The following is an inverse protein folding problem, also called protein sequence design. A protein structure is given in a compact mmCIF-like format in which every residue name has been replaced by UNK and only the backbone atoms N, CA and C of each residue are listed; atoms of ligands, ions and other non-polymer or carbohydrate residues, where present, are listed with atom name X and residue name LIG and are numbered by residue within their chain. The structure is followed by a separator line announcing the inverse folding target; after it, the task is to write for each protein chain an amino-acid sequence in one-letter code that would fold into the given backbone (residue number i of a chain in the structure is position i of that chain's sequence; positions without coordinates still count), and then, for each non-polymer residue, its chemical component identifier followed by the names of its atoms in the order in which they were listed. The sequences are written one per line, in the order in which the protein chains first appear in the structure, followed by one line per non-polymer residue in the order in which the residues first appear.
data_IF_667626215880
#
_entry.id   IF_667626215880
#
_cell.length_a   1.000
_cell.length_b   1.000
_cell.length_c   1.000
_cell.angle_alpha   90.00
_cell.angle_beta   90.00
_cell.angle_gamma   90.00
#
_symmetry.space_group_name_H-M   'P 1'
#
loop_
_entity.id
_entity.type
_entity.pdbx_description
1 polymer ?
#
# COMPACT_ATOMS: atom_id res chain seq x y z
N UNK A 1 -26.14 -9.87 18.49
CA UNK A 1 -25.42 -9.33 17.35
C UNK A 1 -26.67 -8.42 16.83
N UNK A 2 -26.27 -6.81 16.16
CA UNK A 2 -27.20 -6.37 15.58
C UNK A 2 -27.06 -6.65 13.75
N UNK A 3 -28.45 -6.91 13.20
CA UNK A 3 -28.67 -7.15 11.60
C UNK A 3 -27.53 -5.98 11.19
N UNK A 4 -27.48 -5.33 10.60
CA UNK A 4 -26.66 -3.62 10.78
C UNK A 4 -25.22 -4.11 10.81
N UNK A 5 -25.02 -4.71 11.68
CA UNK A 5 -23.47 -4.98 11.94
C UNK A 5 -22.74 -6.21 10.92
N UNK A 6 -24.04 -7.20 10.80
CA UNK A 6 -23.76 -8.16 9.48
C UNK A 6 -23.53 -7.57 8.41
N UNK A 7 -24.90 -6.93 7.97
CA UNK A 7 -24.61 -6.12 6.84
C UNK A 7 -23.58 -5.04 6.71
N UNK A 8 -23.22 -4.45 7.71
CA UNK A 8 -21.85 -3.84 7.41
C UNK A 8 -20.47 -4.43 7.18
N UNK A 9 -20.28 -5.59 7.95
CA UNK A 9 -19.42 -6.51 7.44
C UNK A 9 -19.32 -7.27 6.29
N UNK A 10 -20.37 -7.56 5.64
CA UNK A 10 -20.99 -8.28 4.02
C UNK A 10 -20.09 -6.80 3.39
N UNK A 11 -20.72 -5.87 3.25
CA UNK A 11 -20.42 -4.52 2.44
C UNK A 11 -18.95 -4.13 2.81
N UNK A 12 -18.40 -4.30 3.53
CA UNK A 12 -16.55 -3.68 3.84
C UNK A 12 -16.16 -5.22 3.51
N UNK A 13 -16.28 -6.23 3.64
CA UNK A 13 -15.76 -7.46 2.98
C UNK A 13 -16.06 -7.43 1.39
N UNK A 14 -16.80 -7.02 0.93
CA UNK A 14 -17.26 -6.62 -0.39
C UNK A 14 -16.05 -5.66 -1.00
N UNK A 15 -16.32 -4.31 -0.44
CA UNK A 15 -15.50 -3.63 -0.89
C UNK A 15 -13.96 -3.90 -0.65
N UNK A 16 -13.23 -4.27 0.23
CA UNK A 16 -12.73 -5.32 0.50
C UNK A 16 -12.15 -6.12 -0.46
N UNK A 17 -12.39 -7.07 -0.96
CA UNK A 17 -12.29 -7.84 -2.38
C UNK A 17 -12.02 -7.24 -3.67
N UNK A 18 -12.92 -6.38 -3.73
CA UNK A 18 -13.26 -4.95 -4.97
C UNK A 18 -11.77 -4.29 -5.31
N UNK A 19 -10.93 -3.84 -3.90
CA UNK A 19 -10.14 -3.22 -4.09
C UNK A 19 -8.76 -3.18 -3.68
N UNK A 20 -8.94 -4.65 -3.24
CA UNK A 20 -7.13 -4.64 -2.71
C UNK A 20 -6.44 -5.06 -3.81
N UNK A 21 -6.70 -5.62 -4.90
CA UNK A 21 -5.66 -6.31 -5.55
C UNK A 21 -6.01 -4.99 -7.19
N UNK A 22 -6.80 -4.45 -7.26
CA UNK A 22 -6.85 -3.15 -7.69
C UNK A 22 -6.04 -1.56 -7.69
N UNK A 23 -5.43 -1.14 -8.39
CA UNK A 23 -4.75 -0.07 -7.41
C UNK A 23 -5.47 1.27 -6.89
N UNK A 24 -6.25 1.09 -6.28
CA UNK A 24 -7.15 2.23 -5.59
C UNK A 24 -7.21 2.39 -4.33
N UNK A 25 -6.62 1.39 -3.49
CA UNK A 25 -6.02 1.21 -2.26
C UNK A 25 -7.31 0.66 -1.28
N UNK A 26 -7.62 -0.59 -0.98
CA UNK A 26 -8.86 -0.87 -0.19
C UNK A 26 -8.56 -0.47 1.28
N UNK A 27 -7.07 0.30 1.91
CA UNK A 27 -7.36 0.78 3.43
C UNK A 27 -8.15 2.04 3.01
N UNK A 28 -8.01 2.57 2.43
CA UNK A 28 -8.12 4.45 1.93
C UNK A 28 -10.02 4.12 1.90
N UNK A 29 -10.87 3.24 1.21
CA UNK A 29 -12.00 2.91 1.12
C UNK A 29 -12.66 2.38 2.40
N UNK A 30 -11.83 1.26 2.54
CA UNK A 30 -12.16 0.66 3.86
C UNK A 30 -12.37 1.56 5.64
N UNK A 31 -11.43 2.79 5.43
CA UNK A 31 -11.42 3.50 6.40
C UNK A 31 -12.36 4.83 6.20
N UNK A 32 -13.14 5.26 5.15
CA UNK A 32 -13.99 6.32 4.54
C UNK A 32 -15.27 5.86 4.89
N UNK A 33 -15.35 4.09 4.55
CA UNK A 33 -16.48 3.50 4.53
C UNK A 33 -16.76 3.09 6.39
N UNK A 34 -15.83 2.72 6.47
CA UNK A 34 -15.85 2.28 8.19
C UNK A 34 -16.56 3.51 8.75
N UNK A 35 -15.76 4.70 8.35
CA UNK A 35 -16.13 6.31 9.34
C UNK A 35 -17.65 6.59 8.96
N UNK A 36 -18.29 6.65 7.73
CA UNK A 36 -19.94 6.81 6.94
C UNK A 36 -20.72 6.08 8.17
N UNK A 37 -20.29 4.17 8.15
CA UNK A 37 -20.94 3.50 8.84
C UNK A 37 -21.67 3.46 10.08
N UNK A 38 -20.32 4.15 10.74
CA UNK A 38 -20.24 4.24 12.20
C UNK A 38 -19.65 2.65 12.63
N UNK A 39 -18.89 1.83 12.09
CA UNK A 39 -18.73 0.57 12.39
C UNK A 39 -16.83 0.67 12.65
N UNK A 40 -16.94 0.46 13.83
CA UNK A 40 -16.09 0.51 15.16
C UNK A 40 -15.50 -1.08 15.04
N UNK A 41 -14.07 -1.59 14.83
CA UNK A 41 -13.38 -2.71 14.92
C UNK A 41 -12.46 -2.11 15.87
N UNK A 42 -12.61 -3.06 16.84
CA UNK A 42 -11.02 -3.44 17.77
C UNK A 42 -9.92 -3.59 17.35
N UNK A 43 -9.16 -2.98 17.61
CA UNK A 43 -7.59 -2.61 17.09
C UNK A 43 -7.32 -2.66 15.52
N UNK A 44 -8.55 -2.45 14.82
CA UNK A 44 -8.20 -2.40 13.41
C UNK A 44 -8.32 -3.83 12.87
N UNK A 45 -8.42 -5.25 14.00
CA UNK A 45 -8.34 -6.37 13.50
C UNK A 45 -9.19 -6.87 12.54
N UNK A 46 -10.53 -6.76 12.35
CA UNK A 46 -11.15 -6.79 11.34
C UNK A 46 -10.80 -6.56 9.98
N UNK A 47 -10.25 -5.35 9.46
CA UNK A 47 -10.02 -5.39 8.28
C UNK A 47 -8.99 -5.59 7.58
N UNK A 48 -7.45 -6.19 8.65
CA UNK A 48 -6.92 -6.75 8.26
C UNK A 48 -7.13 -8.25 7.94
N UNK A 49 -8.07 -8.72 8.84
CA UNK A 49 -8.34 -10.23 8.68
C UNK A 49 -8.89 -10.62 7.65
N UNK A 50 -10.44 -8.78 7.10
CA UNK A 50 -10.81 -9.56 5.82
C UNK A 50 -9.92 -9.50 4.80
N UNK A 51 -8.79 -8.80 4.71
CA UNK A 51 -7.42 -8.66 3.87
C UNK A 51 -7.41 -9.93 3.47
N UNK A 52 -6.89 -10.86 4.68
CA UNK A 52 -6.77 -11.93 4.29
C UNK A 52 -7.55 -13.09 3.21
N UNK A 53 -8.98 -13.55 3.51
CA UNK A 53 -9.68 -13.69 2.62
C UNK A 53 -9.65 -13.18 1.13
N UNK A 54 -9.30 -11.74 0.70
CA UNK A 54 -8.64 -11.42 -0.80
C UNK A 54 -7.60 -12.16 -1.16
N UNK A 55 -6.47 -12.42 -0.14
CA UNK A 55 -5.25 -13.07 -0.18
C UNK A 55 -5.44 -14.86 -0.64
N UNK A 56 -6.54 -15.42 -0.09
CA UNK A 56 -6.91 -16.90 -0.25
C UNK A 56 -7.46 -16.67 -0.94
N UNK A 57 -8.22 -15.72 -2.18
CA UNK A 57 -8.86 -15.84 -3.85
C UNK A 57 -7.59 -15.89 -4.56
N UNK A 58 -7.16 -14.71 -3.90
CA UNK A 58 -5.71 -14.80 -5.05
C UNK A 58 -4.33 -15.92 -4.85
N UNK A 59 -4.39 -16.86 -4.15
CA UNK A 59 -3.53 -17.79 -3.86
C UNK A 59 -4.87 -19.24 -4.73
N UNK A 60 -5.78 -18.78 -4.69
CA UNK A 60 -6.92 -20.25 -5.29
C UNK A 60 -6.95 -19.67 -6.77
N UNK A 61 -7.07 -18.59 -7.24
CA UNK A 61 -6.93 -18.34 -8.66
C UNK A 61 -5.22 -18.30 -9.22
N UNK A 62 -4.58 -18.77 -8.27
CA UNK A 62 -3.32 -19.25 -8.90
C UNK A 62 -2.81 -20.78 -8.43
N UNK A 63 -3.13 -21.08 -7.71
CA UNK A 63 -3.14 -22.65 -6.88
C UNK A 63 -2.50 -23.60 -7.85
N UNK A 64 -2.87 -23.35 -8.98
CA UNK A 64 -1.69 -24.59 -10.12
C UNK A 64 -0.45 -24.18 -10.01
N UNK A 65 -0.03 -23.03 -10.72
CA UNK A 65 0.90 -22.46 -10.76
C UNK A 65 1.71 -22.05 -9.52
N UNK A 66 1.58 -22.11 -8.62
CA UNK A 66 2.25 -21.74 -7.01
C UNK A 66 2.86 -23.43 -6.98
N UNK A 67 1.72 -23.93 -7.46
CA UNK A 67 1.88 -25.78 -6.85
C UNK A 67 3.18 -26.13 -7.89
N UNK A 68 2.92 -25.93 -9.29
CA UNK A 68 3.88 -25.79 -10.17
C UNK A 68 5.60 -25.28 -10.21
N UNK A 69 5.32 -24.36 -9.35
CA UNK A 69 6.71 -23.40 -8.89
C UNK A 69 7.24 -23.82 -7.22
N UNK A 70 6.34 -24.53 -7.07
CA UNK A 70 6.65 -24.92 -5.50
C UNK A 70 7.63 -26.81 -5.84
N UNK A 71 6.81 -27.16 -6.34
CA UNK A 71 7.18 -28.84 -7.38
C UNK A 71 8.82 -28.62 -8.10
N UNK A 72 8.63 -27.68 -8.58
CA UNK A 72 10.19 -27.18 -9.66
C UNK A 72 11.14 -26.27 -8.62
N UNK A 73 10.88 -26.07 -7.27
CA UNK A 73 12.16 -25.14 -6.81
C UNK A 73 13.61 -25.93 -6.97
N UNK A 74 13.06 -27.41 -6.95
CA UNK A 74 14.84 -28.07 -6.10
C UNK A 74 15.79 -27.91 -8.00
N UNK A 75 14.61 -28.64 -9.23
CA UNK A 75 15.22 -28.37 -10.34
C UNK A 75 15.35 -27.58 -11.12
N UNK A 76 14.02 -26.14 -10.93
CA UNK A 76 14.50 -25.35 -12.31
C UNK A 76 15.23 -23.77 -11.69
N UNK A 77 16.02 -23.38 -11.95
CA UNK A 77 16.77 -21.96 -11.77
C UNK A 77 16.12 -20.78 -11.66
N UNK A 78 15.04 -20.78 -13.05
CA UNK A 78 14.09 -20.20 -12.70
C UNK A 78 12.51 -20.25 -11.82
N UNK A 79 12.79 -21.02 -11.54
CA UNK A 79 11.42 -21.04 -10.29
C UNK A 79 12.19 -20.69 -9.04
N UNK A 80 13.82 -21.05 -8.48
CA UNK A 80 14.24 -20.46 -7.43
C UNK A 80 14.57 -18.70 -7.93
N UNK A 81 14.66 -18.38 -8.86
CA UNK A 81 14.93 -16.74 -9.22
C UNK A 81 13.52 -16.14 -8.99
N UNK A 82 12.65 -17.17 -9.53
CA UNK A 82 11.21 -16.22 -9.55
C UNK A 82 10.83 -15.82 -7.86
N UNK A 83 11.10 -17.46 -7.06
CA UNK A 83 10.60 -16.73 -5.68
C UNK A 83 11.84 -16.09 -5.16
N UNK A 84 12.98 -15.84 -5.42
CA UNK A 84 13.60 -15.17 -4.95
C UNK A 84 13.61 -13.83 -5.54
N UNK A 85 13.41 -13.54 -6.29
CA UNK A 85 12.66 -12.04 -6.65
C UNK A 85 11.32 -11.75 -5.77
N UNK A 86 10.57 -12.70 -5.67
CA UNK A 86 8.94 -11.96 -4.71
C UNK A 86 9.69 -12.06 -3.40
N UNK A 87 10.95 -12.78 -2.84
CA UNK A 87 11.30 -12.83 -1.23
C UNK A 87 12.29 -11.22 -1.43
N UNK A 88 12.58 -11.02 -2.48
CA UNK A 88 13.49 -9.75 -2.25
C UNK A 88 12.68 -8.72 -2.17
N UNK A 89 11.86 -8.60 -3.20
CA UNK A 89 10.82 -7.07 -3.27
C UNK A 89 9.99 -7.53 -1.92
N UNK A 90 9.89 -8.57 -0.99
CA UNK A 90 9.02 -8.39 -0.03
C UNK A 90 10.66 -7.38 1.21
N UNK A 91 11.37 -7.24 1.17
CA UNK A 91 12.16 -7.28 2.55
C UNK A 91 12.17 -5.56 2.65
N UNK A 92 12.52 -4.99 1.56
CA UNK A 92 12.16 -3.37 1.90
C UNK A 92 11.07 -3.08 2.41
N UNK A 93 9.49 -3.48 2.02
CA UNK A 93 9.02 -3.03 3.01
C UNK A 93 8.39 -4.13 4.47
N UNK A 94 9.35 -5.18 4.10
CA UNK A 94 9.02 -5.64 5.68
C UNK A 94 10.50 -5.17 6.76
N UNK A 95 11.37 -4.85 6.03
CA UNK A 95 12.31 -3.83 7.11
C UNK A 95 11.72 -2.46 7.51
N UNK A 96 11.18 -1.61 6.50
CA UNK A 96 11.09 -0.49 7.13
C UNK A 96 9.57 -0.48 7.94
N UNK A 97 8.71 -1.26 7.78
CA UNK A 97 7.22 -1.85 8.73
C UNK A 97 7.62 -2.01 10.10
N UNK A 98 8.44 -2.94 10.10
CA UNK A 98 9.25 -3.29 11.27
C UNK A 98 9.77 -2.07 12.04
N UNK A 99 10.64 -1.24 11.45
CA UNK A 99 11.26 -0.11 12.07
C UNK A 99 10.50 1.23 11.68
N UNK A 100 9.51 1.20 11.35
CA UNK A 100 8.59 2.84 11.15
C UNK A 100 7.41 2.00 12.07
N UNK A 101 7.42 0.83 12.83
CA UNK A 101 5.88 0.75 13.48
C UNK A 101 4.96 1.39 14.00
N UNK A 102 5.62 2.25 15.25
CA UNK A 102 4.84 2.83 15.86
C UNK A 102 5.03 4.40 14.89
N UNK A 103 5.08 5.17 14.46
CA UNK A 103 5.10 5.99 13.75
C UNK A 103 4.18 6.30 12.44
N UNK A 104 4.03 5.06 11.56
CA UNK A 104 2.72 4.60 11.28
C UNK A 104 1.78 4.66 12.17
N UNK A 105 1.27 3.90 13.15
CA UNK A 105 0.13 3.75 13.41
C UNK A 105 -0.02 4.98 14.14
N UNK A 106 1.27 5.81 15.17
CA UNK A 106 0.64 7.14 15.71
C UNK A 106 -0.27 8.54 14.60
N UNK A 107 0.60 8.48 13.87
CA UNK A 107 0.80 9.48 13.00
C UNK A 107 0.05 9.38 11.86
N UNK A 108 0.52 8.53 10.91
CA UNK A 108 -0.64 8.46 10.02
C UNK A 108 -1.84 7.51 9.85
N UNK A 109 -2.12 6.96 10.79
CA UNK A 109 -3.40 6.33 10.71
C UNK A 109 -4.61 7.07 11.50
N UNK A 110 -3.76 8.47 12.02
CA UNK A 110 -4.79 9.22 13.17
C UNK A 110 -5.42 10.44 11.84
N UNK A 111 -5.09 10.73 11.15
CA UNK A 111 -4.83 11.61 10.04
C UNK A 111 -5.56 11.57 9.14
N UNK A 112 -7.23 11.08 9.30
CA UNK A 112 -8.07 10.87 7.73
C UNK A 112 -7.72 11.71 6.79
N UNK A 113 -7.28 13.25 6.94
CA UNK A 113 -6.42 14.08 5.57
C UNK A 113 -5.27 13.30 4.76
N UNK A 114 -4.44 12.21 5.31
CA UNK A 114 -3.30 11.80 4.86
C UNK A 114 -3.33 10.84 3.67
N UNK A 115 -4.72 10.45 3.98
CA UNK A 115 -5.33 8.86 3.12
C UNK A 115 -5.82 9.71 2.03
N UNK A 116 -6.86 10.94 2.19
CA UNK A 116 -7.32 11.58 1.09
C UNK A 116 -6.06 11.98 0.28
N UNK A 117 -5.28 12.76 0.80
CA UNK A 117 -3.96 13.36 -0.03
C UNK A 117 -3.43 12.48 -0.79
N UNK A 118 -2.97 10.77 -0.48
CA UNK A 118 -2.39 9.60 -0.56
C UNK A 118 -2.99 9.34 -1.67
N UNK A 119 -4.23 8.89 -1.56
CA UNK A 119 -5.25 8.41 -2.38
C UNK A 119 -4.91 9.54 -4.03
N UNK A 120 -5.53 10.73 -3.75
CA UNK A 120 -5.03 11.83 -4.94
C UNK A 120 -3.78 11.69 -5.34
N UNK A 121 -2.83 12.06 -4.60
CA UNK A 121 -1.27 11.94 -5.16
C UNK A 121 -0.90 10.70 -5.33
N UNK A 122 -0.95 9.37 -5.47
CA UNK A 122 -1.28 7.87 -5.84
C UNK A 122 -1.65 7.70 -7.18
N UNK A 123 -2.51 8.54 -7.13
CA UNK A 123 -3.89 8.41 -8.88
C UNK A 123 -3.45 9.35 -9.62
N UNK A 124 -2.92 10.23 -9.47
CA UNK A 124 -2.07 11.47 -10.21
C UNK A 124 -0.67 11.08 -10.71
N UNK A 125 0.00 10.44 -9.83
CA UNK A 125 1.23 9.24 -10.48
C UNK A 125 1.09 8.27 -11.12
N UNK A 126 -0.11 7.35 -10.69
CA UNK A 126 -0.29 5.92 -11.73
C UNK A 126 -0.93 6.30 -13.05
N UNK A 127 -1.95 7.64 -12.80
CA UNK A 127 -1.91 8.32 -14.13
C UNK A 127 -0.72 8.99 -15.10
N UNK A 128 -0.20 9.25 -14.76
CA UNK A 128 1.10 9.73 -15.22
C UNK A 128 1.93 8.60 -15.42
N UNK A 129 2.50 7.43 -15.43
CA UNK A 129 2.98 6.04 -15.22
C UNK A 129 1.84 5.75 -16.50
N UNK A 130 1.39 5.29 -16.01
CA UNK A 130 0.36 4.60 -17.46
C UNK A 130 0.00 5.01 -18.75
N UNK A 131 0.22 6.49 -18.85
CA UNK A 131 0.84 6.98 -20.22
C UNK A 131 1.85 7.29 -20.81
N UNK A 132 3.15 7.40 -19.65
CA UNK A 132 4.31 7.46 -20.52
C UNK A 132 4.45 6.25 -21.53
N UNK A 133 4.94 6.76 -22.71
CA UNK A 133 5.52 5.65 -23.50
C UNK A 133 7.16 5.07 -23.38
N UNK A 134 6.57 4.30 -22.51
CA UNK A 134 7.65 3.35 -22.20
C UNK A 134 7.21 2.04 -23.03
N UNK A 135 8.58 1.41 -23.78
CA UNK A 135 8.64 0.30 -24.70
C UNK A 135 8.66 -0.87 -23.63
N UNK A 136 7.56 -1.82 -23.69
CA UNK A 136 7.87 -2.74 -22.44
C UNK A 136 8.80 -3.64 -22.94
N UNK A 137 9.48 -3.86 -21.68
CA UNK A 137 10.85 -4.87 -21.59
C UNK A 137 10.45 -6.59 -20.96
N UNK A 138 10.12 -6.31 -20.01
CA UNK A 138 9.75 -7.42 -19.15
C UNK A 138 8.07 -7.84 -19.58
N UNK A 139 7.59 -8.89 -20.12
CA UNK A 139 6.32 -9.43 -20.55
C UNK A 139 6.23 -10.21 -19.16
N UNK A 140 6.32 -10.99 -18.20
CA UNK A 140 6.16 -12.18 -17.55
C UNK A 140 6.92 -11.66 -15.97
N UNK A 141 6.04 -12.10 -15.11
CA UNK A 141 6.18 -11.85 -13.75
C UNK A 141 7.24 -12.67 -13.29
N UNK A 142 7.57 -14.17 -13.94
CA UNK A 142 8.58 -15.00 -13.81
C UNK A 142 10.10 -14.48 -14.35
N UNK A 143 9.86 -13.77 -15.08
CA UNK A 143 12.08 -13.57 -15.15
C UNK A 143 11.85 -12.16 -14.94
N UNK A 144 11.56 -11.99 -14.06
CA UNK A 144 12.00 -10.30 -13.53
C UNK A 144 13.77 -10.81 -12.84
N UNK A 145 13.91 -9.85 -13.45
CA UNK A 145 15.80 -9.60 -12.65
C UNK A 145 15.68 -9.15 -10.77
N UNK A 146 16.35 -9.77 -10.48
CA UNK A 146 16.46 -9.31 -8.99
C UNK A 146 16.49 -8.26 -8.53
N UNK A 147 16.83 -7.35 -9.14
CA UNK A 147 17.14 -5.88 -9.06
C UNK A 147 16.06 -5.32 -9.46
N UNK A 148 15.30 -5.44 -10.51
CA UNK A 148 14.11 -4.60 -10.89
C UNK A 148 12.99 -5.55 -9.92
N UNK A 149 13.01 -6.57 -9.09
CA UNK A 149 12.37 -6.96 -7.54
C UNK A 149 12.72 -6.48 -6.54
N UNK A 150 14.16 -5.86 -6.02
CA UNK A 150 14.35 -4.99 -5.09
C UNK A 150 13.76 -3.62 -5.37
N UNK A 151 13.78 -3.18 -6.90
CA UNK A 151 13.59 -1.95 -7.36
C UNK A 151 11.97 -1.66 -6.68
N UNK A 152 10.77 -2.53 -7.34
CA UNK A 152 9.50 -2.97 -7.00
C UNK A 152 8.90 -2.78 -5.44
N UNK A 153 10.31 -3.57 -4.65
CA UNK A 153 10.35 -3.71 -3.38
C UNK A 153 10.51 -2.28 -2.38
N UNK A 154 11.12 -1.27 -3.25
CA UNK A 154 11.49 -0.18 -2.51
C UNK A 154 10.36 0.88 -3.03
N UNK A 155 9.35 0.36 -4.02
CA UNK A 155 8.16 1.19 -4.45
C UNK A 155 7.06 1.05 -3.06
N UNK A 156 7.12 -0.48 -2.82
CA UNK A 156 6.40 -1.35 -2.19
C UNK A 156 6.05 -0.57 -0.78
N UNK A 157 7.69 -0.01 -0.46
CA UNK A 157 7.56 0.87 1.34
C UNK A 157 6.26 2.23 0.99
N UNK A 158 6.12 2.91 0.06
CA UNK A 158 5.35 3.95 -0.08
C UNK A 158 3.78 3.27 0.41
N UNK A 159 3.89 1.97 0.22
CA UNK A 159 2.52 1.42 0.80
C UNK A 159 2.27 1.18 1.94
N UNK A 160 3.23 1.83 2.72
CA UNK A 160 3.53 1.93 4.28
C UNK A 160 2.51 2.83 5.09
N UNK A 161 2.49 3.82 4.09
CA UNK A 161 1.88 5.25 4.10
C UNK A 161 -0.05 4.81 3.71
N UNK A 162 -0.91 5.31 4.83
CA UNK A 162 -2.30 4.72 4.69
C UNK A 162 -2.80 5.55 3.52
N UNK A 163 -3.87 4.92 2.75
CA UNK A 163 -4.43 5.31 1.60
C UNK A 163 -3.26 5.33 0.14
N UNK A 164 -2.42 4.76 0.49
CA UNK A 164 -1.23 4.79 -0.41
C UNK A 164 -1.64 3.25 -0.83
N UNK A 165 -1.91 2.78 -2.41
CA UNK A 165 -2.38 1.65 -2.77
C UNK A 165 -0.73 0.21 -2.55
N UNK A 166 -0.53 -0.60 -2.02
CA UNK A 166 -0.22 -1.55 -2.14
C UNK A 166 0.34 -2.25 -3.70
N UNK A 167 -0.97 -2.15 -3.89
CA UNK A 167 -0.54 -2.47 -5.75
C UNK A 167 -0.06 -1.71 -6.57
N UNK A 168 -1.19 -0.66 -6.59
CA UNK A 168 -0.38 0.32 -7.01
C UNK A 168 0.93 1.14 -6.75
N UNK A 169 1.21 1.10 -5.68
CA UNK A 169 2.61 1.25 -5.64
C UNK A 169 3.90 0.37 -6.13
N UNK A 170 3.66 -0.70 -6.14
CA UNK A 170 4.61 -1.99 -6.88
C UNK A 170 3.92 -2.08 -8.27
N UNK A 171 2.98 -2.01 -9.17
CA UNK A 171 2.62 -1.77 -10.72
C UNK A 171 3.51 -0.51 -10.80
N UNK A 172 3.48 0.68 -10.08
CA UNK A 172 4.25 1.45 -10.48
C UNK A 172 5.47 1.64 -10.97
N UNK A 173 5.80 0.84 -9.39
CA UNK A 173 7.45 0.57 -9.94
C UNK A 173 7.69 -0.36 -10.90
N UNK A 174 7.12 -1.39 -11.28
CA UNK A 174 7.36 -2.10 -11.99
C UNK A 174 6.80 -1.41 -13.52
N UNK A 175 5.93 -0.69 -13.77
CA UNK A 175 5.94 -0.05 -15.23
C UNK A 175 6.92 0.91 -15.43
N UNK A 176 7.44 1.53 -14.14
CA UNK A 176 8.59 3.14 -14.78
C UNK A 176 9.80 2.01 -15.30
N UNK A 177 9.71 1.44 -14.94
CA UNK A 177 11.38 -0.12 -14.71
C UNK A 177 10.79 -1.26 -15.99
N UNK A 178 9.79 -1.20 -17.05
CA UNK A 178 9.76 -1.22 -17.74
C UNK A 178 9.20 -2.59 -18.01
N UNK A 179 8.29 -3.06 -17.33
CA UNK A 179 7.04 -4.15 -16.73
C UNK A 179 6.18 -4.08 -17.95
N UNK A 180 5.56 -4.63 -18.68
CA UNK A 180 4.06 -4.65 -19.08
C UNK A 180 3.11 -4.53 -18.03
N UNK A 181 2.11 -4.69 -18.52
CA UNK A 181 0.74 -3.72 -17.84
C UNK A 181 0.48 -5.18 -17.26
N UNK A 182 -0.06 -6.54 -17.46
CA UNK A 182 -0.19 -7.46 -16.95
C UNK A 182 1.13 -7.98 -16.43
N UNK A 183 1.98 -8.71 -16.46
CA UNK A 183 3.45 -8.87 -15.71
C UNK A 183 3.23 -8.02 -14.59
N UNK A 184 3.19 -6.46 -14.49
CA UNK A 184 3.16 -5.90 -13.29
C UNK A 184 2.20 -6.07 -12.27
N UNK A 185 0.78 -6.37 -12.79
CA UNK A 185 0.19 -6.67 -12.00
C UNK A 185 0.13 -7.82 -11.15
N UNK A 186 0.71 -8.87 -12.43
CA UNK A 186 0.96 -10.38 -11.49
C UNK A 186 1.68 -10.37 -10.72
N UNK A 187 3.08 -9.81 -10.95
CA UNK A 187 4.11 -9.73 -9.84
C UNK A 187 3.88 -9.52 -8.42
N UNK A 188 2.93 -8.01 -8.65
CA UNK A 188 2.52 -7.11 -7.29
C UNK A 188 1.19 -8.33 -7.08
N UNK A 189 0.76 -9.20 -7.55
CA UNK A 189 0.17 -10.09 -6.79
C UNK A 189 0.76 -11.20 -5.92
N UNK A 190 2.10 -11.68 -6.34
CA UNK A 190 2.55 -12.59 -5.93
C UNK A 190 3.55 -12.08 -4.75
N UNK A 191 3.86 -10.44 -4.94
CA UNK A 191 4.40 -9.69 -3.66
C UNK A 191 3.42 -9.63 -2.49
N UNK A 192 1.95 -9.52 -2.56
CA UNK A 192 0.73 -9.57 -1.80
C UNK A 192 0.94 -10.60 -1.03
N UNK A 193 1.34 -11.46 -1.57
CA UNK A 193 1.37 -13.08 -0.46
C UNK A 193 2.36 -13.29 0.61
N UNK A 194 3.52 -12.99 0.87
CA UNK A 194 4.07 -12.83 1.73
C UNK A 194 4.21 -11.71 2.77
N UNK A 195 3.51 -10.76 1.94
CA UNK A 195 3.51 -9.30 2.58
C UNK A 195 2.17 -9.24 3.37
N UNK A 196 0.99 -9.77 2.92
CA UNK A 196 -0.18 -9.61 3.93
C UNK A 196 -0.14 -10.81 4.48
N UNK A 197 0.21 -12.06 4.20
CA UNK A 197 0.92 -13.04 5.22
C UNK A 197 1.15 -12.75 6.25
N UNK A 198 2.55 -11.87 6.48
CA UNK A 198 3.12 -11.52 7.74
C UNK A 198 2.36 -10.43 8.53
N UNK A 199 1.72 -9.50 7.76
CA UNK A 199 1.14 -8.34 8.49
C UNK A 199 -0.24 -9.09 9.10
N UNK A 200 -0.62 -10.07 8.86
CA UNK A 200 -2.48 -10.94 9.34
C UNK A 200 -1.50 -11.38 10.18
N UNK A 201 -0.69 -12.44 10.27
CA UNK A 201 0.12 -12.96 11.65
C UNK A 201 1.08 -12.00 12.50
N UNK A 202 1.15 -11.31 12.33
CA UNK A 202 1.74 -10.22 13.48
C UNK A 202 0.34 -9.49 14.05
N UNK A 203 -0.84 -8.67 13.41
CA UNK A 203 -1.86 -8.22 14.09
C UNK A 203 -2.87 -9.27 14.92
N UNK A 204 -3.19 -10.15 14.21
CA UNK A 204 -3.68 -11.42 14.92
C UNK A 204 -3.61 -11.73 16.20
N UNK A 205 -1.61 -12.15 16.15
CA UNK A 205 -0.55 -12.51 17.09
C UNK A 205 -0.86 -11.22 18.12
N UNK A 206 -0.86 -10.42 18.06
CA UNK A 206 -1.09 -9.11 19.27
C UNK A 206 -2.48 -8.80 19.41
N UNK A 207 -3.50 -8.89 18.92
CA UNK A 207 -4.74 -8.81 19.02
C UNK A 207 -5.57 -10.01 19.65
N UNK A 208 -5.16 -11.26 19.19
CA UNK A 208 -5.74 -12.58 19.55
C UNK A 208 -6.73 -12.32 21.08
N UNK A 209 -6.10 -11.99 22.27
CA UNK A 209 -6.84 -11.69 23.52
C UNK A 209 -8.05 -10.73 23.89
N UNK A 210 -7.85 -9.63 22.53
CA UNK A 210 -9.34 -8.64 22.31
C UNK A 210 -10.41 -9.14 21.56
N UNK A 211 -10.01 -10.43 21.08
CA UNK A 211 -10.71 -10.72 20.18
C UNK A 211 -12.62 -11.55 20.80
N UNK A 212 -13.43 -11.17 20.74
CA UNK A 212 -14.79 -11.68 20.94
C UNK A 212 -15.09 -12.90 20.60
N UNK A 213 -15.96 -13.93 20.47
CA UNK A 213 -16.65 -15.05 20.09
C UNK A 213 -17.60 -14.10 19.05
N UNK A 214 -18.11 -13.00 19.59
CA UNK A 214 -18.65 -12.12 18.59
C UNK A 214 -18.51 -11.39 17.18
N UNK A 215 -16.91 -11.15 17.56
CA UNK A 215 -16.18 -10.33 16.53
C UNK A 215 -15.43 -11.61 15.65
N UNK A 216 -15.56 -12.17 16.06
CA UNK A 216 -14.90 -13.66 15.14
C UNK A 216 -16.16 -14.10 13.70
N UNK A 217 -17.64 -14.09 14.74
CA UNK A 217 -18.69 -14.02 13.45
C UNK A 217 -18.82 -12.83 12.45
N UNK A 218 -18.46 -12.11 13.17
CA UNK A 218 -18.54 -10.62 12.03
C UNK A 218 -17.25 -10.89 10.83
N UNK A 219 -16.03 -11.11 11.51
CA UNK A 219 -14.99 -11.30 11.17
C UNK A 219 -15.00 -12.43 9.47
N UNK A 220 -15.25 -13.26 10.02
CA UNK A 220 -15.80 -14.77 9.25
C UNK A 220 -17.31 -14.28 7.92
N UNK A 221 -17.96 -13.17 8.27
CA UNK A 221 -18.72 -13.08 7.40
C UNK A 221 -17.98 -11.77 6.12
N UNK A 222 -17.23 -11.04 6.74
CA UNK A 222 -16.80 -10.04 6.10
C UNK A 222 -15.49 -10.64 4.90
N UNK A 223 -14.59 -11.84 5.63
CA UNK A 223 -13.61 -12.25 5.25
C UNK A 223 -13.94 -13.43 3.61
N UNK A 224 -15.68 -13.99 4.30
CA UNK A 224 -16.21 -14.73 2.77
C UNK A 224 -16.40 -13.72 1.61
N UNK A 225 -17.19 -12.70 2.17
CA UNK A 225 -17.24 -11.73 1.26
C UNK A 225 -16.09 -11.33 0.72
N UNK A 226 -15.04 -10.93 1.19
CA UNK A 226 -13.97 -10.36 0.83
C UNK A 226 -13.64 -11.07 0.21
N UNK A 227 -13.20 -12.96 -0.04
CA UNK A 227 -12.75 -13.99 -1.09
C UNK A 227 -13.47 -13.92 -1.95
N UNK A 228 -15.09 -13.94 -1.85
CA UNK A 228 -16.22 -14.79 -2.99
C UNK A 228 -15.25 -13.07 -3.91
N UNK A 229 -15.69 -11.97 -3.64
CA UNK A 229 -15.69 -10.62 -4.35
C UNK A 229 -14.23 -10.31 -4.89
N UNK A 230 -12.86 -11.00 -4.30
CA UNK A 230 -11.79 -11.01 -4.77
C UNK A 230 -11.65 -12.21 -6.10
N UNK A 231 -12.64 -12.98 -5.93
CA UNK A 231 -12.40 -14.11 -6.74
C UNK A 231 -13.05 -13.67 -7.92
N UNK A 232 -13.54 -12.63 -7.93
CA UNK A 232 -14.45 -12.48 -9.42
C UNK A 232 -13.24 -11.11 -10.00
N UNK A 233 -13.33 -10.77 -8.79
CA UNK A 233 -12.09 -9.01 -9.80
C UNK A 233 -11.16 -9.89 -9.99
N UNK A 234 -10.00 -10.51 -9.56
CA UNK A 234 -8.39 -11.10 -10.29
C UNK A 234 -8.72 -11.64 -11.45
N UNK A 235 -9.51 -12.40 -11.92
CA UNK A 235 -9.99 -13.05 -13.10
C UNK A 235 -9.80 -12.45 -14.25
N UNK A 236 -10.97 -10.90 -14.00
CA UNK A 236 -11.12 -10.06 -15.31
C UNK A 236 -10.08 -8.66 -14.87
N UNK A 237 -9.48 -8.55 -14.13
CA UNK A 237 -8.53 -8.02 -14.01
C UNK A 237 -7.38 -7.71 -14.83
N UNK A 238 -6.43 -8.78 -14.55
CA UNK A 238 -5.27 -9.19 -15.78
C UNK A 238 -5.87 -8.52 -17.15
N UNK A 239 -6.96 -9.12 -17.86
CA UNK A 239 -7.56 -8.83 -18.97
C UNK A 239 -8.23 -7.49 -19.33
N UNK A 240 -8.60 -6.96 -18.18
CA UNK A 240 -9.02 -5.66 -18.02
C UNK A 240 -7.47 -4.59 -18.63
N UNK A 241 -6.57 -4.94 -17.78
CA UNK A 241 -5.24 -4.09 -17.81
C UNK A 241 -4.69 -3.80 -18.91
N UNK A 242 -4.57 -5.11 -19.83
CA UNK A 242 -4.16 -5.68 -20.55
C UNK A 242 -4.53 -4.56 -21.80
N UNK A 243 -5.66 -4.36 -21.95
CA UNK A 243 -6.08 -3.59 -22.95
C UNK A 243 -6.68 -2.09 -22.65
N UNK A 244 -7.03 -1.95 -21.41
CA UNK A 244 -7.81 -0.07 -21.24
C UNK A 244 -6.28 0.00 -20.24
N UNK A 245 -4.84 -0.58 -19.26
CA UNK A 245 -4.41 0.44 -18.80
C UNK A 245 -5.18 0.84 -17.35
N UNK A 246 -4.05 1.55 -17.32
CA UNK A 246 -4.70 1.56 -15.17
C UNK A 246 -5.12 3.27 -15.08
N UNK A 247 -5.79 3.86 -16.45
CA UNK A 247 -5.93 5.51 -16.43
C UNK A 247 -7.17 5.58 -15.45
N UNK A 248 -8.25 4.23 -15.49
CA UNK A 248 -10.01 4.50 -15.17
C UNK A 248 -9.44 4.44 -13.21
N UNK A 249 -8.49 3.15 -13.07
CA UNK A 249 -8.13 3.48 -11.44
C UNK A 249 -7.64 4.50 -11.04
N UNK A 250 -7.00 5.11 -11.73
CA UNK A 250 -6.16 6.70 -11.15
C UNK A 250 -7.41 7.45 -11.16
N UNK A 251 -8.34 7.52 -12.24
CA UNK A 251 -9.31 8.51 -11.91
C UNK A 251 -10.07 8.51 -10.52
N UNK A 252 -10.02 6.90 -10.72
CA UNK A 252 -11.19 6.76 -9.58
C UNK A 252 -10.57 7.62 -8.37
N UNK A 253 -9.16 7.17 -8.16
CA UNK A 253 -8.33 7.66 -6.49
C UNK A 253 -8.70 9.25 -6.56
N UNK A 254 -8.71 9.65 -7.85
CA UNK A 254 -8.02 11.29 -7.80
C UNK A 254 -9.49 11.48 -6.96
N UNK A 255 -10.55 10.87 -7.67
CA UNK A 255 -12.18 11.16 -7.18
C UNK A 255 -12.50 10.95 -6.30
N UNK A 256 -11.83 10.11 -4.92
CA UNK A 256 -12.13 9.59 -4.07
C UNK A 256 -11.67 10.38 -3.16
N UNK A 257 -10.07 10.53 -3.47
CA UNK A 257 -9.26 11.51 -2.60
C UNK A 257 -9.89 13.24 -2.66
N UNK A 258 -10.47 13.70 -3.45
CA UNK A 258 -10.85 15.10 -3.99
C UNK A 258 -12.13 14.87 -2.69
N UNK A 259 -13.12 14.05 -2.92
CA UNK A 259 -14.57 13.74 -2.22
C UNK A 259 -14.14 13.56 -1.07
N UNK A 260 -13.14 13.14 -0.50
CA UNK A 260 -12.75 12.96 0.83
C UNK A 260 -12.14 14.13 1.50
N UNK A 261 -11.62 14.73 1.08
CA UNK A 261 -10.86 16.04 1.04
C UNK A 261 -12.12 17.18 1.77
N UNK A 262 -13.11 17.32 0.59
CA UNK A 262 -14.27 17.76 0.62
C UNK A 262 -15.31 17.54 1.71
N UNK A 263 -15.37 16.53 1.80
CA UNK A 263 -16.14 15.74 2.72
C UNK A 263 -15.51 15.94 4.31
N UNK A 264 -14.59 15.84 4.78
CA UNK A 264 -13.55 16.21 5.83
C UNK A 264 -13.91 18.09 6.01
N UNK A 265 -13.69 18.84 4.70
CA UNK A 265 -14.06 20.09 5.43
C UNK A 265 -15.16 20.33 5.62
N UNK A 266 -16.46 20.04 5.43
CA UNK A 266 -17.66 20.35 5.40
C UNK A 266 -17.88 19.89 6.96
N UNK A 267 -17.21 18.59 7.11
CA UNK A 267 -17.54 17.96 8.71
C UNK A 267 -16.70 18.43 9.73
N UNK A 268 -15.73 19.39 9.67
CA UNK A 268 -14.91 20.16 10.13
C UNK A 268 -13.46 19.30 10.59
N UNK A 269 -13.25 18.26 9.64
CA UNK A 269 -12.48 17.68 10.13
C UNK A 269 -11.26 17.75 9.41
N UNK A 270 -10.83 18.48 8.41
CA UNK A 270 -9.46 19.66 8.38
C UNK A 270 -9.08 20.27 9.60
N UNK A 271 -8.69 19.81 10.75
CA UNK A 271 -8.21 20.55 11.66
C UNK A 271 -7.07 21.72 11.20
N UNK A 272 -7.63 22.94 10.87
CA UNK A 272 -6.40 24.16 10.46
C UNK A 272 -7.43 25.28 11.22
N UNK A 273 -8.24 25.17 12.21
CA UNK A 273 -8.88 26.01 13.05
C UNK A 273 -10.02 25.59 13.61
N UNK A 274 -9.88 25.99 14.86
CA UNK A 274 -11.06 25.80 16.38
C UNK A 274 -10.83 24.70 16.75
N UNK A 275 -11.15 24.67 18.07
CA UNK A 275 -10.64 23.58 18.75
C UNK A 275 -12.81 23.48 18.76
N UNK A 276 -12.91 22.32 18.66
CA UNK A 276 -14.41 21.82 19.33
C UNK A 276 -13.83 21.18 20.83
N UNK A 277 -14.80 21.18 22.30
CA UNK A 277 -14.13 20.77 22.99
C UNK A 277 -14.52 19.56 22.62
N UNK A 278 -13.32 18.50 23.06
CA UNK A 278 -13.39 17.18 23.73
C UNK A 278 -14.52 17.16 24.57
N UNK A 279 -15.32 16.57 24.26
CA UNK A 279 -16.64 15.83 24.97
C UNK A 279 -15.92 14.84 25.91
N UNK A 280 -15.84 15.68 27.68
CA UNK A 280 -15.35 15.27 28.56
C UNK A 280 -16.48 14.17 28.52
N UNK A 281 -15.97 12.42 28.83
CA UNK A 281 -17.19 11.50 28.84
C UNK A 281 -17.73 12.03 29.94
N UNK A 282 -19.41 11.37 29.90
CA UNK A 282 -20.22 12.11 31.03
C UNK A 282 -20.01 10.72 31.68
N UNK A 283 -19.65 11.47 33.07
CA UNK A 283 -19.33 10.40 34.33
C UNK A 283 -20.82 9.59 34.39
N UNK A 284 -20.93 9.05 34.05
CA UNK A 284 -22.31 7.68 34.55
C UNK A 284 -21.99 7.44 36.30
N UNK A 285 -23.24 8.66 36.56
CA UNK A 285 -23.37 8.71 37.92
C UNK A 285 -24.19 7.36 38.77
N UNK A 286 -23.66 6.25 38.92
CA UNK A 286 -23.94 5.18 39.74
C UNK A 286 -24.87 5.91 41.24
N UNK A 287 -26.44 5.51 41.16
CA UNK A 287 -26.88 5.77 41.84
C UNK A 287 -26.38 5.46 43.38
N UNK A 288 -26.20 6.50 44.43
CA UNK A 288 -26.06 6.18 45.49
C UNK A 288 -26.95 4.80 46.47
N UNK A 289 -26.49 3.96 46.47
CA UNK A 289 -26.27 2.80 47.69
C UNK A 289 -26.36 3.74 49.06
N UNK A 290 -27.04 3.49 50.16
CA UNK A 290 -26.69 3.59 51.35
C UNK A 290 -25.44 2.98 51.86
N UNK A 291 -24.27 3.87 52.48
CA UNK A 291 -23.78 3.70 53.88
C UNK A 291 -23.25 4.35 54.28
N UNK A 292 -23.21 4.48 55.38
CA UNK A 292 -22.48 5.57 56.68
C UNK A 292 -20.80 5.19 56.92
N UNK A 293 -20.10 5.93 56.10
CA UNK A 293 -18.82 5.74 56.64
C UNK A 293 -17.78 7.31 56.14
N UNK A 294 -17.18 7.80 57.19
CA UNK A 294 -16.30 8.73 56.51
C UNK A 294 -15.31 8.71 55.81
N UNK A 295 -15.14 8.66 54.18
CA UNK A 295 -13.96 8.81 53.57
C UNK A 295 -13.30 10.22 53.12
N UNK A 296 -12.11 9.69 54.02
CA UNK A 296 -11.09 11.24 53.36
C UNK A 296 -10.76 10.82 52.29
N UNK A 297 -11.25 12.54 51.70
CA UNK A 297 -10.76 12.37 50.10
C UNK A 297 -9.61 13.59 49.89
N UNK A 298 -8.49 13.46 49.91
CA UNK A 298 -7.40 14.21 49.85
C UNK A 298 -7.50 14.61 48.57
N UNK A 299 -8.00 15.75 48.03
CA UNK A 299 -7.99 16.51 47.16
C UNK A 299 -6.72 17.44 46.72
N UNK A 300 -6.23 17.18 46.67
CA UNK A 300 -4.54 18.58 45.74
C UNK A 300 -5.17 19.45 44.88
N UNK A 301 -5.92 20.63 45.17
CA UNK A 301 -6.03 21.68 44.47
C UNK A 301 -4.62 22.26 44.21
N UNK A 302 -4.19 22.19 42.73
CA UNK A 302 -2.82 22.92 42.30
C UNK A 302 -3.33 24.22 42.20
N UNK A 303 -3.59 25.61 42.68
CA UNK A 303 -3.63 26.93 42.57
C UNK A 303 -3.17 27.48 42.01
N UNK A 304 -2.77 27.79 41.14
CA UNK A 304 -1.64 28.80 39.95
C UNK A 304 -2.33 30.21 40.44
N UNK A 305 -1.81 30.76 41.42
CA UNK A 305 -1.48 31.81 41.69
C UNK A 305 -0.94 32.81 40.48
N UNK A 306 -1.17 34.20 40.12
CA UNK A 306 -0.43 34.91 39.67
C UNK A 306 0.79 35.37 40.34
N UNK A 307 1.76 35.93 39.76
CA UNK A 307 2.78 36.30 40.62
C UNK A 307 2.53 37.97 40.59
N UNK A 308 3.02 38.19 42.07
CA UNK A 308 2.87 39.55 42.02
C UNK A 308 3.67 40.68 41.48
N UNK A 309 2.46 41.88 41.31
CA UNK A 309 3.13 42.95 40.19
C UNK A 309 4.62 43.89 40.32
N UNK A 310 5.08 43.25 41.65
CA UNK A 310 6.13 44.19 41.91
C UNK A 310 7.42 43.13 41.65
N UNK A 311 7.70 43.18 40.07
CA UNK A 311 8.72 42.50 39.65
C UNK A 311 10.07 44.04 38.98
N UNK A 312 11.09 44.05 39.67
CA UNK A 312 11.73 45.09 39.32
C UNK A 312 12.45 45.05 37.95
N UNK A 313 12.28 45.99 37.11
CA UNK A 313 12.71 46.34 35.69
C UNK A 313 14.35 46.61 36.23
N UNK A 314 14.89 45.22 35.68
CA UNK A 314 16.49 45.91 35.75
C UNK A 314 16.93 46.26 34.50
N UNK A 315 17.41 47.81 34.04
CA UNK A 315 17.80 48.48 33.15
C UNK A 315 19.34 48.38 33.34
N UNK A 316 19.57 47.12 31.83
CA UNK A 316 21.26 46.76 31.94
C UNK A 316 21.60 47.59 30.01
N UNK A 317 21.76 48.77 30.86
CA UNK A 317 22.50 49.37 29.60
C UNK A 317 24.33 48.87 30.09
N UNK A 318 25.37 48.60 28.58
CA UNK A 318 26.83 48.96 28.79
C UNK A 318 27.13 47.80 29.58
N UNK A 319 27.21 46.53 28.97
CA UNK A 319 28.98 45.63 28.97
C UNK A 319 29.39 45.02 27.71
N UNK A 320 30.71 44.82 27.64
CA UNK A 320 31.13 44.91 26.15
C UNK A 320 31.40 42.93 25.42
N UNK A 321 30.37 43.13 24.85
CA UNK A 321 30.74 41.71 23.83
C UNK A 321 32.02 41.21 23.70
N UNK A 322 32.36 39.70 24.17
CA UNK A 322 33.07 38.92 23.73
C UNK A 322 34.15 39.08 22.44
N UNK A 323 35.40 38.99 22.16
CA UNK A 323 35.72 38.97 21.07
C UNK A 323 35.21 37.88 19.51
N UNK A 324 35.00 37.98 19.11
CA UNK A 324 34.27 37.34 17.71
C UNK A 324 35.41 37.00 16.87
N UNK A 325 36.02 35.53 17.27
CA UNK A 325 37.11 35.13 16.61
C UNK A 325 36.89 34.58 14.74
N UNK A 326 37.01 35.33 13.58
CA UNK A 326 37.05 35.26 12.36
C UNK A 326 36.62 34.06 11.60
N UNK A 327 35.83 33.31 11.26
CA UNK A 327 36.08 32.01 10.65
C UNK A 327 36.39 32.14 9.36
N UNK A 328 37.42 31.87 8.86
CA UNK A 328 38.43 31.41 7.69
C UNK A 328 37.54 30.76 6.76
N UNK A 329 36.88 31.73 6.07
CA UNK A 329 36.38 31.37 4.65
C UNK A 329 37.41 30.71 3.54
N UNK A 330 37.62 29.21 3.43
CA UNK A 330 38.32 28.63 2.73
C UNK A 330 37.63 28.94 1.30
N UNK A 331 38.46 29.19 0.14
CA UNK A 331 37.93 29.46 -0.98
C UNK A 331 37.63 28.21 -1.55
N UNK A 332 36.29 28.38 -2.59
CA UNK A 332 35.43 27.31 -3.47
C UNK A 332 36.79 26.90 -4.84
N UNK A 333 37.34 25.45 -4.73
CA UNK A 333 37.84 25.35 -5.39
C UNK A 333 36.70 24.90 -6.84
N UNK A 334 37.07 25.83 -7.68
CA UNK A 334 36.69 26.01 -8.65
C UNK A 334 36.67 24.59 -9.51
N UNK A 335 35.59 23.63 -9.84
CA UNK A 335 35.73 22.63 -10.97
C UNK A 335 36.44 22.86 -11.84
N UNK A 336 37.12 21.78 -12.45
CA UNK A 336 37.73 21.71 -13.92
C UNK A 336 36.59 21.98 -15.19
N UNK A 337 36.78 23.23 -16.13
CA UNK A 337 36.42 22.71 -17.49
C UNK A 337 36.35 21.44 -17.97
N UNK A 338 35.72 21.32 -18.36
CA UNK A 338 35.15 19.85 -19.38
C UNK A 338 35.98 20.39 -20.68
N UNK A 339 36.85 19.45 -21.00
CA UNK A 339 37.74 19.16 -22.37
C UNK A 339 36.92 18.86 -23.64
N UNK A 340 37.39 19.63 -24.87
CA UNK A 340 36.99 19.95 -25.98
C UNK A 340 37.23 18.68 -26.39
N UNK A 341 35.49 18.40 -27.31
CA UNK A 341 35.20 16.74 -28.16
C UNK A 341 36.56 16.68 -29.18
N UNK A 342 36.52 15.09 -28.72
CA UNK A 342 37.91 14.64 -30.08
C UNK A 342 36.96 14.04 -31.08
N UNK A 343 36.74 14.77 -32.57
CA UNK A 343 36.19 13.89 -33.40
C UNK A 343 36.71 12.97 -33.71
N UNK A 344 37.07 11.88 -34.21
CA UNK A 344 37.38 10.88 -35.19
C UNK A 344 37.60 8.90 -35.13
N UNK A 345 36.98 8.65 -36.15
CA UNK A 345 36.87 7.11 -36.18
C UNK A 345 35.80 6.55 -36.83
N UNK A 346 35.43 6.94 -37.68
CA UNK A 346 34.70 5.17 -38.70
C UNK A 346 35.77 4.31 -38.41
N UNK A 347 35.05 2.91 -38.52
CA UNK A 347 35.70 1.69 -38.67
C UNK A 347 34.37 0.91 -38.80
N UNK A 348 34.82 -0.32 -39.86
CA UNK A 348 33.83 -0.58 -40.86
C UNK A 348 33.07 -1.31 -40.43
N UNK A 349 32.22 -1.78 -40.77
CA UNK A 349 30.62 -2.64 -41.02
C UNK A 349 31.27 -4.10 -41.31
N UNK A 350 30.98 -5.41 -40.52
CA UNK A 350 31.26 -6.45 -40.31
C UNK A 350 29.69 -6.88 -40.81
N UNK A 351 29.50 -7.44 -41.60
CA UNK A 351 28.66 -8.47 -42.44
C UNK A 351 28.80 -9.58 -41.66
N UNK A 352 27.55 -10.05 -41.10
CA UNK A 352 27.17 -11.55 -40.43
C UNK A 352 27.16 -12.73 -41.34
N UNK A 353 27.84 -14.01 -40.92
CA UNK A 353 27.55 -15.04 -42.16
C UNK A 353 26.46 -15.37 -41.71
N UNK A 354 26.17 -16.17 -42.93
CA UNK A 354 24.23 -17.21 -42.73
C UNK A 354 24.79 -18.09 -42.28
N UNK A 355 23.47 -18.82 -41.82
CA UNK A 355 23.26 -20.11 -41.78
C UNK A 355 23.86 -21.09 -41.14
N UNK A 356 23.33 -21.96 -40.28
CA UNK A 356 23.76 -23.43 -39.90
C UNK A 356 22.13 -23.78 -39.31
N UNK A 357 21.51 -24.75 -39.82
CA UNK A 357 20.38 -25.41 -39.49
C UNK A 357 21.02 -26.33 -38.67
N UNK A 358 20.94 -26.12 -37.06
CA UNK A 358 20.82 -27.48 -36.32
C UNK A 358 19.50 -27.27 -35.32
N UNK A 359 18.49 -28.78 -35.79
CA UNK A 359 18.16 -29.67 -34.28
C UNK A 359 16.89 -29.23 -33.60
N UNK A 360 15.68 -29.00 -34.57
CA UNK A 360 14.55 -29.41 -33.54
C UNK A 360 14.73 -30.36 -32.29
N UNK A 361 14.51 -29.71 -30.80
CA UNK A 361 14.60 -30.04 -29.83
C UNK A 361 13.05 -29.40 -29.26
N UNK A 362 11.82 -30.15 -29.73
CA UNK A 362 10.73 -30.10 -28.97
C UNK A 362 10.52 -30.19 -27.79
N UNK A 363 10.42 -29.06 -26.66
CA UNK A 363 10.35 -29.40 -25.34
C UNK A 363 9.32 -29.30 -24.61
N UNK A 364 8.80 -30.31 -23.68
CA UNK A 364 7.77 -30.81 -22.98
C UNK A 364 6.75 -29.56 -22.83
N UNK A 365 7.41 -28.41 -22.40
CA UNK A 365 6.90 -27.03 -22.12
C UNK A 365 5.32 -26.60 -23.43
N UNK A 366 5.97 -26.96 -24.07
CA UNK A 366 5.34 -26.03 -25.22
C UNK A 366 3.54 -26.88 -25.74
N UNK A 367 3.80 -28.25 -25.35
CA UNK A 367 2.46 -29.21 -25.49
C UNK A 367 1.17 -28.99 -24.54
N UNK A 368 2.02 -28.14 -23.15
CA UNK A 368 0.84 -28.01 -22.10
C UNK A 368 -0.23 -27.05 -22.83
N UNK A 369 0.29 -26.03 -23.54
CA UNK A 369 -0.29 -24.43 -23.41
C UNK A 369 -0.72 -24.69 -24.88
N UNK A 370 -1.25 -25.80 -25.79
CA UNK A 370 -2.47 -26.14 -26.65
C UNK A 370 -3.95 -26.10 -26.66
N UNK A 371 -4.59 -26.67 -25.35
CA UNK A 371 -5.35 -27.01 -25.19
C UNK A 371 -6.66 -26.16 -24.55
N UNK A 372 -6.15 -24.50 -24.28
CA UNK A 372 -6.94 -23.59 -24.50
C UNK A 372 -7.25 -22.45 -25.01
N UNK A 373 -7.16 -22.45 -26.57
CA UNK A 373 -7.08 -21.39 -27.91
C UNK A 373 -7.62 -21.97 -29.03
N UNK A 374 -8.87 -22.63 -29.34
CA UNK A 374 -9.80 -22.43 -29.71
C UNK A 374 -11.01 -22.17 -29.07
N UNK A 375 -11.39 -21.25 -29.90
CA UNK A 375 -12.96 -20.69 -29.90
C UNK A 375 -13.20 -19.45 -29.97
N UNK A 376 -13.04 -19.04 -31.49
CA UNK A 376 -13.48 -18.04 -32.11
C UNK A 376 -13.84 -18.50 -33.16
N UNK A 377 -14.58 -18.99 -34.09
CA UNK A 377 -15.36 -18.84 -35.03
C UNK A 377 -15.55 -17.89 -35.71
N UNK A 378 -15.75 -16.76 -36.73
CA UNK A 378 -16.83 -15.92 -37.28
C UNK A 378 -17.32 -16.53 -38.38
N UNK A 379 -18.14 -16.44 -38.32
CA UNK A 379 -19.53 -17.71 -39.88
C UNK A 379 -19.43 -16.22 -40.78
N UNK A 380 -18.56 -16.33 -41.91
CA UNK A 380 -18.22 -16.04 -43.40
C UNK A 380 -19.74 -16.48 -44.06
N UNK A 381 -20.34 -15.36 -44.26
CA UNK A 381 -21.37 -15.54 -44.71
C UNK A 381 -21.47 -16.20 -46.92
N UNK A 382 -22.12 -16.77 -47.05
CA UNK A 382 -22.15 -17.10 -48.54
C UNK A 382 -23.28 -15.86 -48.96
N UNK A 383 -22.78 -15.31 -49.93
CA UNK A 383 -23.26 -15.23 -51.21
C UNK A 383 -22.34 -14.19 -52.46
#
# INVERSE_FOLDING_TARGET
MDVKTLFDAVVLGVVEGLTEFIPVSSTGHLLLLGHFLGFKSTGRAFEVLIQFGSILAIVGVYATRLWSVALALPTSARARRFVASVAIAFLPAAIVGVLAHDFIKRVLFETPLVVCVTLLLGGIVLLVVDRLPLKPRYGSAYDYPLWLALVVGCFQTLALIPGMSRSGSTIVGALLFRADKRSAAEFSFFLAMPTMAGAFAYDLYKNRDALSSSDILIVAIGFVAAFVSALLVVRRLLDFVSHHGYSVFAWWRIAVGIVGIAALWFTGGLGFGGGSPVATPAVEQQPAGDSDAPRVVTTTTIRVTPPPSDFPIRDTGSAPLPPVTPVQTRPVESAPKPAPAAQAGAAPAQTPPASGQLGSGSSVFDQTFSIFDNKQQQPQGAQ
#
